data_IF_347535280947
#
_entry.id   IF_347535280947
#
_cell.length_a   1.000
_cell.length_b   1.000
_cell.length_c   1.000
_cell.angle_alpha   90.00
_cell.angle_beta   90.00
_cell.angle_gamma   90.00
#
_symmetry.space_group_name_H-M   'P 1'
#
loop_
_entity.id
_entity.type
_entity.pdbx_description
1 polymer ?
#
# COMPACT_ATOMS: atom_id res chain seq x y z
N UNK A 1 8.65 -2.19 -17.65
CA UNK A 1 9.37 -3.07 -16.10
C UNK A 1 8.70 -1.77 -15.39
N UNK A 2 7.69 -2.22 -14.09
CA UNK A 2 7.23 -1.60 -13.26
C UNK A 2 7.69 -1.77 -11.97
N UNK A 3 8.34 -0.54 -11.39
CA UNK A 3 9.37 -0.42 -10.04
C UNK A 3 7.77 -0.69 -8.62
N UNK A 4 8.02 -1.78 -7.72
CA UNK A 4 7.00 -1.85 -6.71
C UNK A 4 7.79 -1.09 -5.36
N UNK A 5 7.27 -0.62 -4.25
CA UNK A 5 8.04 0.09 -3.18
C UNK A 5 7.24 -0.80 -2.16
N UNK A 6 7.80 -1.42 -1.11
CA UNK A 6 7.27 -1.74 -0.21
C UNK A 6 7.80 -1.56 1.24
N UNK A 7 7.54 -1.70 2.19
CA UNK A 7 8.32 -1.93 3.66
C UNK A 7 7.13 -2.48 4.71
N UNK A 8 7.85 -3.47 5.10
CA UNK A 8 7.51 -4.48 5.97
C UNK A 8 8.45 -4.76 7.82
N UNK A 9 7.74 -5.05 8.58
CA UNK A 9 8.25 -5.87 9.66
C UNK A 9 8.20 -7.33 9.66
N UNK A 10 8.86 -8.27 10.48
CA UNK A 10 8.84 -9.74 10.17
C UNK A 10 7.27 -9.86 10.42
N UNK A 11 6.31 -9.23 10.74
CA UNK A 11 4.84 -10.04 11.43
C UNK A 11 4.36 -9.92 9.66
N UNK A 12 4.47 -8.87 9.53
CA UNK A 12 3.54 -8.80 7.74
C UNK A 12 4.71 -8.90 6.50
N UNK A 13 5.68 -9.28 6.65
CA UNK A 13 6.56 -10.47 5.89
C UNK A 13 5.77 -11.01 4.40
N UNK A 14 5.34 -12.00 5.67
CA UNK A 14 4.32 -13.21 4.84
C UNK A 14 2.94 -12.87 4.15
N UNK A 15 2.75 -11.42 4.69
CA UNK A 15 1.18 -11.19 4.13
C UNK A 15 1.71 -9.97 3.02
N UNK A 16 3.26 -9.85 3.24
CA UNK A 16 3.46 -8.94 1.82
C UNK A 16 4.19 -9.96 0.58
N UNK A 17 4.29 -10.91 0.95
CA UNK A 17 4.87 -11.91 0.04
C UNK A 17 3.93 -12.60 -0.60
N UNK A 18 2.14 -12.67 -0.50
CA UNK A 18 1.16 -12.97 -1.13
C UNK A 18 0.76 -11.61 -1.75
N UNK A 19 0.70 -10.80 -1.39
CA UNK A 19 0.71 -9.23 -2.08
C UNK A 19 1.56 -9.27 -3.39
N UNK A 20 2.81 -9.62 -3.04
CA UNK A 20 3.80 -9.26 -4.15
C UNK A 20 3.36 -11.25 -5.49
N UNK A 21 3.27 -11.68 -4.90
CA UNK A 21 3.04 -13.20 -5.43
C UNK A 21 1.31 -12.81 -6.56
N UNK A 22 0.27 -12.05 -6.17
CA UNK A 22 -0.82 -11.76 -6.72
C UNK A 22 -0.41 -10.52 -7.48
N UNK A 23 0.63 -9.93 -7.33
CA UNK A 23 0.90 -8.60 -8.09
C UNK A 23 1.68 -9.85 -10.02
N UNK A 24 2.10 -9.88 -8.99
CA UNK A 24 3.49 -10.72 -10.22
C UNK A 24 2.78 -11.72 -11.19
N UNK A 25 1.41 -12.50 -10.60
CA UNK A 25 0.70 -13.48 -11.43
C UNK A 25 -0.20 -12.30 -12.23
N UNK A 26 -0.70 -11.54 -11.91
CA UNK A 26 -1.76 -10.75 -12.78
C UNK A 26 -1.06 -9.16 -13.49
N UNK A 27 0.48 -9.42 -13.44
CA UNK A 27 0.91 -8.08 -14.19
C UNK A 27 1.47 -8.75 -15.52
N UNK A 28 1.69 -8.31 -16.52
CA UNK A 28 2.12 -8.58 -17.83
C UNK A 28 3.42 -8.35 -17.74
N UNK A 29 3.82 -7.01 -17.24
CA UNK A 29 5.47 -6.49 -17.59
C UNK A 29 6.03 -7.38 -16.74
N UNK A 30 7.48 -7.43 -16.79
CA UNK A 30 8.28 -7.46 -15.73
C UNK A 30 8.68 -6.53 -14.34
N UNK A 31 8.44 -6.97 -13.54
CA UNK A 31 8.57 -6.08 -11.81
C UNK A 31 9.81 -6.08 -11.32
N UNK A 32 10.09 -4.64 -10.55
CA UNK A 32 11.45 -4.87 -9.54
C UNK A 32 10.45 -4.76 -8.39
N UNK A 33 11.14 -5.21 -7.56
CA UNK A 33 10.61 -4.93 -5.98
C UNK A 33 11.70 -4.04 -5.41
N UNK A 34 11.38 -3.00 -4.65
CA UNK A 34 12.27 -1.94 -3.57
C UNK A 34 11.64 -2.51 -2.24
N UNK A 35 12.58 -3.02 -1.83
CA UNK A 35 12.25 -3.53 0.05
C UNK A 35 12.95 -1.67 0.42
N UNK A 36 12.45 -1.23 1.78
CA UNK A 36 13.00 -0.69 2.20
C UNK A 36 12.72 -1.15 3.84
N UNK A 37 13.73 -1.71 4.43
CA UNK A 37 14.23 -2.48 5.48
C UNK A 37 14.20 -1.62 6.49
N UNK A 38 13.54 -1.18 7.92
CA UNK A 38 13.98 -1.19 9.06
C UNK A 38 14.73 -1.54 9.83
N UNK A 39 14.02 -3.32 10.21
CA UNK A 39 13.95 -4.04 10.96
C UNK A 39 14.66 -5.35 10.65
N UNK A 40 14.13 -5.81 9.65
CA UNK A 40 13.95 -7.03 9.01
C UNK A 40 15.40 -7.71 9.22
N UNK A 41 16.15 -8.67 9.98
CA UNK A 41 17.37 -9.64 9.91
C UNK A 41 17.56 -10.02 7.96
N UNK A 42 19.10 -9.96 8.05
CA UNK A 42 19.58 -10.52 6.92
C UNK A 42 19.10 -11.76 6.57
N UNK A 43 19.08 -12.87 7.31
CA UNK A 43 18.21 -14.14 7.12
C UNK A 43 16.45 -13.55 6.68
N UNK A 44 15.88 -12.70 7.19
CA UNK A 44 14.78 -12.44 7.04
C UNK A 44 14.40 -12.01 5.26
N UNK A 45 15.48 -11.14 4.98
CA UNK A 45 15.58 -10.10 3.82
C UNK A 45 15.86 -11.25 2.90
N UNK A 46 17.42 -12.25 3.04
CA UNK A 46 17.21 -13.31 2.02
C UNK A 46 16.57 -14.07 1.61
N UNK A 47 15.63 -14.53 3.13
CA UNK A 47 14.45 -15.93 2.50
C UNK A 47 13.43 -15.01 1.63
N UNK A 48 12.65 -13.74 2.11
CA UNK A 48 12.11 -12.76 1.38
C UNK A 48 12.66 -12.47 -0.14
N UNK A 49 14.30 -12.68 -0.86
CA UNK A 49 14.71 -12.31 -1.61
C UNK A 49 14.02 -13.88 -2.09
N UNK A 50 14.23 -14.79 -1.95
CA UNK A 50 14.57 -16.15 -2.85
C UNK A 50 13.07 -16.54 -2.92
N UNK A 51 12.03 -16.33 -2.24
CA UNK A 51 10.63 -16.33 -2.52
C UNK A 51 10.17 -15.41 -3.25
N UNK A 52 10.69 -14.28 -3.73
CA UNK A 52 10.47 -13.40 -4.60
C UNK A 52 10.66 -13.48 -6.22
N UNK A 53 12.53 -14.54 -6.26
CA UNK A 53 13.01 -14.77 -7.58
C UNK A 53 12.44 -15.93 -8.14
N UNK A 54 11.82 -16.58 -7.12
CA UNK A 54 11.51 -17.88 -7.27
C UNK A 54 10.01 -18.15 -7.02
N UNK A 55 9.12 -17.60 -6.77
CA UNK A 55 7.99 -17.72 -7.00
C UNK A 55 7.04 -16.34 -7.68
N UNK A 56 7.55 -15.50 -7.67
CA UNK A 56 7.25 -14.35 -8.19
C UNK A 56 8.13 -13.99 -9.37
N UNK A 57 9.12 -14.54 -9.67
CA UNK A 57 10.14 -14.19 -11.03
C UNK A 57 10.57 -12.71 -11.27
N UNK A 58 10.49 -12.28 -10.26
CA UNK A 58 10.69 -10.73 -9.82
C UNK A 58 12.23 -10.56 -9.37
N UNK A 59 12.83 -9.37 -9.32
CA UNK A 59 13.96 -9.14 -8.52
C UNK A 59 13.91 -8.35 -7.40
N UNK A 60 14.17 -8.48 -6.45
CA UNK A 60 14.35 -8.25 -5.26
C UNK A 60 15.50 -6.92 -4.85
N UNK A 61 15.37 -5.70 -4.86
CA UNK A 61 16.18 -4.52 -4.42
C UNK A 61 16.13 -4.56 -2.96
N UNK A 62 17.13 -4.13 -1.88
CA UNK A 62 16.84 -4.03 -0.58
C UNK A 62 17.61 -2.60 -0.37
N UNK A 63 17.07 -1.79 0.65
CA UNK A 63 17.68 -0.52 0.85
C UNK A 63 17.41 -0.73 1.94
N UNK A 64 18.77 -0.73 3.14
CA UNK A 64 18.50 -0.55 4.84
C UNK A 64 18.20 0.94 4.90
N UNK A 65 17.37 1.06 5.91
CA UNK A 65 17.11 2.25 6.34
C UNK A 65 17.43 2.55 8.06
N UNK A 66 18.10 3.64 8.20
CA UNK A 66 17.63 3.93 9.40
C UNK A 66 16.96 4.44 10.21
N UNK A 67 16.11 3.60 11.47
CA UNK A 67 15.17 3.90 12.00
C UNK A 67 15.12 4.86 13.06
N UNK A 68 16.56 5.77 13.17
CA UNK A 68 16.66 6.46 13.80
C UNK A 68 15.85 8.14 13.08
N UNK A 69 15.78 7.85 11.67
CA UNK A 69 15.14 9.26 11.19
C UNK A 69 13.64 9.36 11.42
N UNK A 70 13.00 8.19 12.02
CA UNK A 70 11.56 8.34 12.43
C UNK A 70 11.64 8.60 14.24
N UNK A 71 12.73 8.59 14.76
CA UNK A 71 12.27 8.97 16.42
C UNK A 71 11.74 10.38 16.61
N UNK A 72 10.33 10.00 17.68
CA UNK A 72 9.70 10.65 18.11
C UNK A 72 8.26 10.90 16.98
N UNK A 73 8.71 10.56 16.18
CA UNK A 73 7.57 10.47 15.21
C UNK A 73 5.98 9.71 15.77
N UNK A 74 4.48 10.02 16.14
CA UNK A 74 3.73 9.37 16.66
C UNK A 74 3.18 7.94 15.51
N UNK A 75 2.87 6.44 15.99
CA UNK A 75 2.60 5.61 15.39
C UNK A 75 1.33 5.26 15.17
N UNK A 76 0.63 5.90 16.52
CA UNK A 76 -0.46 5.66 16.79
C UNK A 76 -1.46 4.48 16.56
N UNK A 77 -0.74 3.13 16.73
CA UNK A 77 -1.01 1.64 16.60
C UNK A 77 -0.43 1.50 15.58
N UNK A 78 0.19 2.20 14.44
CA UNK A 78 0.79 1.28 13.23
C UNK A 78 2.29 0.96 13.67
N UNK A 79 2.45 -0.03 12.69
CA UNK A 79 3.87 -0.42 12.52
C UNK A 79 4.91 1.34 11.60
N UNK A 80 6.04 1.53 12.80
CA UNK A 80 6.81 2.37 12.15
C UNK A 80 7.18 3.03 10.48
N UNK A 81 7.68 1.19 10.00
CA UNK A 81 7.47 0.97 8.54
C UNK A 81 6.61 1.68 7.88
N UNK A 82 5.42 1.88 8.27
CA UNK A 82 4.34 3.34 7.65
C UNK A 82 5.15 4.17 7.27
N UNK A 83 6.02 4.45 7.80
CA UNK A 83 6.71 6.15 7.30
C UNK A 83 7.70 5.97 6.11
N UNK A 84 8.12 5.35 5.94
CA UNK A 84 8.95 4.80 4.68
C UNK A 84 8.31 5.32 3.66
N UNK A 85 7.37 5.14 3.38
CA UNK A 85 6.91 5.53 1.70
C UNK A 85 7.13 7.21 1.74
N UNK A 86 7.28 8.20 3.14
CA UNK A 86 7.46 9.50 2.68
C UNK A 86 8.67 9.63 2.29
N UNK A 87 9.70 8.40 2.85
CA UNK A 87 11.44 9.03 2.66
C UNK A 87 11.87 7.82 0.61
N UNK A 88 10.66 7.57 0.49
CA UNK A 88 11.04 7.32 -1.21
C UNK A 88 11.97 8.05 -1.64
N UNK A 89 11.00 9.55 -1.92
CA UNK A 89 12.31 10.09 -3.09
C UNK A 89 13.88 10.71 -2.06
N UNK A 90 14.08 10.29 -1.43
CA UNK A 90 15.92 10.20 -1.06
C UNK A 90 16.46 8.92 -0.75
N UNK A 91 15.73 8.20 -0.95
CA UNK A 91 16.44 6.68 -0.58
C UNK A 91 16.25 5.49 -1.84
N UNK A 92 15.75 6.03 -2.70
CA UNK A 92 15.29 5.39 -3.57
C UNK A 92 16.60 6.15 -4.93
N UNK A 93 16.63 4.97 -5.84
CA UNK A 93 18.14 5.74 -7.30
C UNK A 93 17.48 6.89 -7.64
N UNK A 94 17.99 7.76 -7.82
CA UNK A 94 18.11 8.54 -8.81
C UNK A 94 17.58 8.89 -10.44
N UNK A 95 17.98 7.67 -11.07
CA UNK A 95 17.25 7.27 -12.53
C UNK A 95 16.28 6.98 -12.33
N UNK A 96 15.27 6.54 -11.71
CA UNK A 96 13.73 6.33 -10.88
C UNK A 96 12.74 7.57 -11.07
N UNK A 97 12.29 7.44 -12.44
CA UNK A 97 11.52 8.71 -12.20
C UNK A 97 9.53 8.30 -11.61
N UNK A 98 9.54 7.38 -11.39
CA UNK A 98 8.35 6.58 -10.52
C UNK A 98 8.27 5.56 -10.04
N UNK A 99 7.64 5.30 -9.06
CA UNK A 99 7.88 4.29 -7.67
C UNK A 99 6.31 4.16 -7.58
N UNK A 100 5.66 2.20 -7.85
CA UNK A 100 4.14 2.12 -7.10
C UNK A 100 4.36 1.72 -5.43
N UNK A 101 4.25 2.49 -4.72
CA UNK A 101 3.66 2.23 -3.36
C UNK A 101 2.82 0.83 -3.24
N UNK A 102 2.58 -0.09 -2.46
CA UNK A 102 1.27 -1.08 -2.25
C UNK A 102 1.64 -1.55 -1.07
N UNK A 103 0.94 -1.37 -0.20
CA UNK A 103 0.67 -2.00 1.18
C UNK A 103 0.73 -3.29 1.06
N UNK A 104 1.02 -4.36 2.64
CA UNK A 104 1.31 -5.63 2.72
C UNK A 104 -0.09 -5.81 2.40
N UNK A 105 -1.40 -5.43 2.92
CA UNK A 105 -2.89 -5.89 2.70
C UNK A 105 -3.73 -6.20 1.48
N UNK A 106 -2.77 -5.80 0.56
CA UNK A 106 -3.45 -5.95 -0.67
C UNK A 106 -3.62 -7.25 -1.31
N UNK A 107 -4.59 -7.39 -2.78
CA UNK A 107 -4.41 -8.48 -3.47
C UNK A 107 -4.34 -7.80 -4.74
N UNK A 108 -3.54 -7.35 -5.84
CA UNK A 108 -3.84 -7.20 -6.58
C UNK A 108 -4.12 -8.29 -7.87
N UNK A 109 -5.56 -8.06 -8.45
CA UNK A 109 -6.51 -8.86 -8.62
C UNK A 109 -6.20 -9.11 -10.53
N UNK A 110 -5.98 -7.32 -10.85
CA UNK A 110 -6.28 -7.73 -12.02
C UNK A 110 -4.33 -6.76 -12.52
N UNK A 111 -3.96 -6.61 -13.80
CA UNK A 111 -2.97 -6.11 -14.50
C UNK A 111 -3.04 -4.11 -14.17
N UNK A 112 -1.76 -4.41 -13.15
CA UNK A 112 -1.40 -3.20 -12.53
C UNK A 112 -0.96 -1.83 -13.89
N UNK A 113 -0.44 -2.42 -15.06
CA UNK A 113 0.25 -1.76 -15.82
C UNK A 113 -0.56 -0.55 -16.54
N UNK A 114 -2.02 -0.64 -16.92
CA UNK A 114 -2.47 0.78 -16.77
C UNK A 114 -2.65 1.97 -15.81
N UNK A 115 -2.49 1.38 -14.59
CA UNK A 115 -2.17 2.49 -13.44
C UNK A 115 -1.37 3.00 -13.63
N UNK A 116 -0.01 2.09 -13.70
CA UNK A 116 1.53 2.91 -13.40
C UNK A 116 2.07 3.62 -14.84
N UNK A 117 1.11 3.38 -15.82
CA UNK A 117 1.45 3.87 -16.77
C UNK A 117 0.80 5.01 -17.32
N UNK A 118 0.19 5.67 -15.99
CA UNK A 118 -0.67 6.98 -16.01
C UNK A 118 0.42 8.03 -16.19
N UNK A 119 -0.41 8.67 -16.73
CA UNK A 119 0.25 10.64 -17.04
C UNK A 119 0.44 10.83 -15.73
N UNK A 120 1.76 11.49 -15.11
CA UNK A 120 1.82 12.57 -14.07
C UNK A 120 1.67 14.18 -13.95
N UNK A 121 2.13 14.28 -15.27
CA UNK A 121 2.25 15.79 -15.50
C UNK A 121 3.24 16.69 -14.00
N UNK A 122 2.80 17.43 -13.53
CA UNK A 122 2.92 18.15 -12.42
C UNK A 122 2.51 17.35 -11.44
N UNK A 123 1.91 16.40 -11.18
CA UNK A 123 1.73 15.82 -9.61
C UNK A 123 2.88 15.31 -8.80
N UNK A 124 2.52 15.17 -8.02
CA UNK A 124 3.58 14.58 -6.89
C UNK A 124 2.97 12.62 -6.86
N UNK A 125 1.38 12.55 -7.32
CA UNK A 125 1.41 11.09 -7.18
C UNK A 125 0.26 11.02 -7.64
N UNK A 126 -0.21 9.81 -8.56
CA UNK A 126 -1.76 9.29 -8.64
C UNK A 126 -2.21 8.59 -7.09
N UNK A 127 -3.11 8.83 -6.33
CA UNK A 127 -4.14 8.21 -5.44
C UNK A 127 -5.36 7.85 -5.58
N UNK A 128 -5.78 7.26 -4.85
CA UNK A 128 -7.54 6.99 -4.44
C UNK A 128 -7.85 7.81 -3.01
N UNK A 129 -9.13 8.10 -3.39
CA UNK A 129 -9.70 8.59 -2.32
C UNK A 129 -10.26 7.97 -1.35
N UNK A 130 -9.86 7.91 -0.12
CA UNK A 130 -10.03 6.90 1.29
C UNK A 130 -11.09 7.39 1.19
N UNK A 131 -12.77 6.14 1.64
CA UNK A 131 -13.96 5.50 1.49
C UNK A 131 -14.31 6.19 2.33
N UNK A 132 -13.40 6.93 3.34
CA UNK A 132 -14.01 7.14 4.87
C UNK A 132 -13.81 8.95 4.61
N UNK A 133 -13.51 9.61 3.78
CA UNK A 133 -12.83 11.11 3.61
C UNK A 133 -14.21 11.91 3.71
N UNK A 134 -15.39 11.37 2.57
CA UNK A 134 -16.73 12.24 3.00
C UNK A 134 -17.35 12.36 4.59
N UNK A 135 -16.77 10.91 5.74
CA UNK A 135 -17.16 11.41 6.54
C UNK A 135 -17.09 12.56 7.79
N UNK A 136 -17.98 13.38 8.34
CA UNK A 136 -17.57 14.28 9.28
C UNK A 136 -16.53 14.26 9.99
N UNK A 137 -15.98 12.71 10.23
CA UNK A 137 -15.14 12.28 11.35
C UNK A 137 -14.06 13.24 10.56
N UNK A 138 -13.64 12.44 8.89
CA UNK A 138 -12.39 13.33 8.39
C UNK A 138 -12.36 14.28 7.85
N UNK A 139 -13.63 14.90 7.62
CA UNK A 139 -13.79 16.13 6.90
C UNK A 139 -13.13 17.32 8.48
N UNK A 140 -13.42 17.02 9.80
CA UNK A 140 -12.97 17.73 10.98
C UNK A 140 -11.83 17.39 11.00
N UNK A 141 -11.05 16.01 10.89
CA UNK A 141 -9.79 15.83 11.06
C UNK A 141 -8.88 16.99 10.09
N UNK A 142 -8.89 16.80 8.64
CA UNK A 142 -8.45 17.33 7.66
C UNK A 142 -8.44 19.01 8.29
N UNK A 143 -9.43 19.62 8.57
CA UNK A 143 -9.41 20.71 9.16
C UNK A 143 -8.19 21.30 10.29
N UNK A 144 -7.93 20.18 11.42
CA UNK A 144 -7.22 19.83 12.34
C UNK A 144 -6.06 19.84 11.70
N UNK A 145 -5.47 19.41 10.65
CA UNK A 145 -4.09 18.90 10.09
C UNK A 145 -3.80 20.17 9.42
N UNK A 146 -4.78 21.04 8.95
CA UNK A 146 -4.60 22.20 8.32
C UNK A 146 -4.86 21.93 6.53
N UNK A 147 -5.33 20.85 6.37
CA UNK A 147 -5.99 20.69 5.01
C UNK A 147 -6.86 20.90 4.34
N UNK A 148 -6.74 21.81 3.24
CA UNK A 148 -8.17 22.46 2.76
C UNK A 148 -9.88 21.70 2.70
N UNK A 149 -10.77 21.99 2.85
CA UNK A 149 -11.41 21.05 2.37
C UNK A 149 -12.06 20.96 0.66
N UNK A 150 -11.48 21.96 0.03
CA UNK A 150 -11.34 20.91 -1.47
C UNK A 150 -10.81 20.18 -1.84
N UNK A 151 -9.33 19.55 -0.59
CA UNK A 151 -8.45 18.20 -1.02
C UNK A 151 -9.52 16.89 -0.72
N UNK A 152 -9.39 16.12 -1.88
CA UNK A 152 -10.32 14.93 -1.40
C UNK A 152 -8.84 13.93 -0.62
N UNK A 153 -9.42 13.89 0.79
CA UNK A 153 -8.30 12.89 1.66
C UNK A 153 -8.20 12.04 0.95
N UNK A 154 -7.48 11.49 0.58
CA UNK A 154 -6.48 10.05 -0.30
C UNK A 154 -6.26 9.63 0.69
N UNK A 155 -6.22 7.82 0.47
CA UNK A 155 -5.61 6.51 1.30
C UNK A 155 -4.16 6.46 0.60
N UNK A 156 -3.17 5.99 1.60
CA UNK A 156 -1.82 5.99 1.51
C UNK A 156 -1.17 4.15 0.69
N UNK A 157 -1.91 3.25 0.83
CA UNK A 157 -1.49 2.40 0.67
C UNK A 157 -1.43 2.07 -0.92
N UNK A 158 -1.82 2.75 -1.57
CA UNK A 158 -1.90 2.84 -2.81
C UNK A 158 -1.17 4.02 -4.08
N UNK A 159 -0.11 3.93 -3.82
CA UNK A 159 0.18 5.32 -4.76
C UNK A 159 1.63 4.94 -5.35
N UNK A 160 1.33 5.63 -7.22
CA UNK A 160 1.90 6.03 -7.57
C UNK A 160 2.75 6.91 -7.63
N UNK A 161 4.03 7.27 -6.95
CA UNK A 161 5.14 8.22 -6.90
C UNK A 161 5.94 9.11 -8.18
N UNK A 162 5.48 10.14 -8.45
CA UNK A 162 6.34 10.96 -9.27
C UNK A 162 7.43 11.22 -8.17
N UNK A 163 8.40 10.37 -8.40
CA UNK A 163 10.26 10.84 -7.67
C UNK A 163 10.29 11.94 -8.55
N UNK A 164 10.68 12.16 -9.61
CA UNK A 164 10.91 13.43 -10.05
C UNK A 164 10.56 14.40 -9.70
N UNK A 165 9.57 15.00 -9.63
CA UNK A 165 8.50 16.19 -9.53
C UNK A 165 8.83 15.75 -7.51
N UNK A 166 8.39 14.91 -7.07
CA UNK A 166 8.86 15.29 -5.49
C UNK A 166 9.99 15.58 -5.10
N UNK A 167 11.62 15.25 -5.97
CA UNK A 167 12.20 15.77 -5.66
C UNK A 167 12.59 17.24 -5.95
N UNK A 168 11.90 17.34 -6.67
CA UNK A 168 12.33 18.97 -6.97
C UNK A 168 11.29 19.67 -6.30
N UNK A 169 10.39 19.34 -5.30
CA UNK A 169 9.82 20.01 -4.93
C UNK A 169 9.16 19.89 -3.32
N UNK A 170 9.98 18.41 -2.82
CA UNK A 170 9.58 18.46 -1.39
C UNK A 170 11.46 17.98 -1.13
N UNK A 171 11.72 18.90 0.12
CA UNK A 171 13.10 19.03 1.16
C UNK A 171 12.86 17.86 2.42
N UNK A 172 13.25 17.08 2.78
CA UNK A 172 13.98 16.72 3.98
C UNK A 172 13.39 17.39 5.36
N UNK A 173 13.93 18.98 4.97
CA UNK A 173 12.96 20.11 5.86
C UNK A 173 11.55 20.30 5.89
N UNK A 174 10.83 19.99 4.75
CA UNK A 174 9.83 20.23 4.54
C UNK A 174 8.72 19.11 5.33
N UNK A 175 9.35 17.67 4.94
CA UNK A 175 8.93 16.16 5.50
C UNK A 175 8.89 16.71 7.14
N UNK A 176 10.18 16.88 7.37
CA UNK A 176 10.88 17.08 8.89
C UNK A 176 9.17 18.63 9.52
N UNK A 177 9.45 19.70 9.26
CA UNK A 177 8.78 20.94 9.41
C UNK A 177 7.09 19.84 9.66
N UNK A 178 6.98 19.04 8.81
CA UNK A 178 5.33 18.66 8.34
C UNK A 178 5.25 17.91 9.86
N UNK A 179 6.25 17.10 10.35
CA UNK A 179 5.53 16.26 11.52
C UNK A 179 5.90 17.01 12.93
N UNK A 180 6.86 18.19 12.98
CA UNK A 180 6.52 18.56 13.85
C UNK A 180 5.33 19.47 13.94
N UNK A 181 5.03 20.24 12.80
CA UNK A 181 3.49 20.65 12.75
C UNK A 181 2.53 20.28 12.81
N UNK A 182 2.18 18.86 12.55
CA UNK A 182 1.50 17.63 12.79
C UNK A 182 1.40 17.18 13.51
N UNK A 183 2.63 17.13 14.57
CA UNK A 183 2.46 16.28 15.26
C UNK A 183 1.78 15.96 16.63
N UNK A 184 0.51 16.95 17.02
CA UNK A 184 -0.38 16.52 18.00
C UNK A 184 -2.24 16.19 17.81
N UNK A 185 -2.06 16.51 15.95
CA UNK A 185 -3.04 15.86 15.62
C UNK A 185 -2.94 14.92 14.55
N UNK A 186 -1.94 14.08 14.47
CA UNK A 186 -2.29 12.73 13.88
C UNK A 186 -3.01 11.69 14.27
N UNK A 187 -3.50 11.26 13.43
CA UNK A 187 -3.91 9.69 13.72
C UNK A 187 -3.76 8.54 12.76
N UNK A 188 -3.78 9.00 11.51
CA UNK A 188 -3.25 7.90 10.33
C UNK A 188 -1.75 8.79 10.18
N UNK A 189 -0.72 8.28 10.55
CA UNK A 189 0.73 8.42 10.64
C UNK A 189 1.36 9.04 9.21
N UNK A 190 1.11 8.36 8.23
CA UNK A 190 1.88 8.65 6.89
C UNK A 190 0.70 8.91 5.84
N UNK A 191 0.00 8.43 6.58
CA UNK A 191 -1.12 9.06 5.33
C UNK A 191 -1.67 10.61 5.60
N UNK A 192 -2.06 11.20 6.82
CA UNK A 192 -1.74 12.38 7.54
C UNK A 192 -0.33 13.66 6.92
N UNK A 193 0.70 13.13 6.94
CA UNK A 193 1.42 13.55 6.75
C UNK A 193 1.32 13.68 4.93
N UNK A 194 1.43 12.84 4.15
CA UNK A 194 1.06 12.85 2.78
C UNK A 194 0.30 13.68 2.27
N UNK A 195 -1.33 13.72 2.97
CA UNK A 195 -2.41 14.10 2.08
C UNK A 195 -1.99 15.51 2.50
N UNK A 196 -1.22 15.95 3.91
CA UNK A 196 -0.83 17.53 3.82
C UNK A 196 0.11 17.81 2.87
N UNK A 197 1.51 17.40 2.94
CA UNK A 197 2.14 17.87 1.96
C UNK A 197 1.88 17.89 0.41
N UNK A 198 0.79 16.84 0.10
CA UNK A 198 0.37 16.62 -1.90
C UNK A 198 -0.77 17.86 -1.81
N UNK A 199 -1.43 18.53 -0.87
CA UNK A 199 -2.71 19.14 -1.30
C UNK A 199 -2.05 19.94 -2.39
N UNK A 200 -2.98 19.86 -3.75
CA UNK A 200 -3.45 20.13 -4.64
C UNK A 200 -2.81 19.33 -5.55
N UNK A 201 -1.50 18.32 -5.38
CA UNK A 201 -0.55 18.25 -6.38
C UNK A 201 -0.94 16.33 -6.39
N UNK A 202 -2.13 15.87 -6.11
CA UNK A 202 -2.80 14.71 -6.26
C UNK A 202 -3.72 14.63 -7.32
N UNK A 203 -3.51 13.27 -8.08
CA UNK A 203 -4.21 13.10 -9.43
C UNK A 203 -5.14 11.81 -9.16
N UNK A 204 -6.16 12.20 -8.71
CA UNK A 204 -7.52 10.44 -8.45
C UNK A 204 -7.33 9.94 -9.58
N UNK A 205 -7.23 8.66 -9.08
CA UNK A 205 -7.54 7.34 -10.10
C UNK A 205 -9.32 6.89 -9.14
N UNK A 206 -9.98 5.87 -10.02
CA UNK A 206 -11.12 5.55 -9.67
C UNK A 206 -10.79 4.08 -8.32
N UNK A 207 -11.14 4.87 -7.14
CA UNK A 207 -11.17 4.00 -6.01
C UNK A 207 -11.83 2.35 -6.31
N UNK A 208 -12.45 2.38 -6.58
CA UNK A 208 -13.27 1.37 -6.63
C UNK A 208 -12.50 0.43 -7.65
N UNK A 209 -11.63 0.47 -8.39
CA UNK A 209 -10.97 0.14 -9.31
C UNK A 209 -9.46 0.05 -8.84
N UNK A 210 -8.60 0.92 -8.53
CA UNK A 210 -7.33 0.88 -7.86
C UNK A 210 -6.99 0.57 -6.54
N UNK A 211 -7.99 0.90 -5.86
CA UNK A 211 -7.62 0.51 -4.60
C UNK A 211 -9.38 0.52 -3.94
N UNK A 212 -9.95 -0.27 -4.07
CA UNK A 212 -11.17 -0.84 -3.27
C UNK A 212 -10.84 -1.50 -2.51
N UNK A 213 -11.19 -0.22 -1.30
CA UNK A 213 -11.27 -0.53 0.10
C UNK A 213 -12.63 -1.04 0.54
N UNK A 214 -12.83 -1.44 1.90
CA UNK A 214 -13.74 -1.85 2.66
C UNK A 214 -14.88 -0.37 2.34
N UNK A 215 -16.11 -0.90 2.17
CA UNK A 215 -17.27 -0.02 2.30
C UNK A 215 -17.86 0.19 3.63
N UNK A 216 -17.84 1.07 4.32
CA UNK A 216 -18.96 1.59 4.91
C UNK A 216 -20.60 1.69 4.62
N UNK A 217 -21.17 1.53 3.70
CA UNK A 217 -22.80 1.37 3.02
C UNK A 217 -22.57 -0.17 1.90
N UNK A 218 -23.43 -0.66 2.79
CA UNK A 218 -24.17 -2.26 1.90
C UNK A 218 -24.32 -1.74 0.29
N UNK A 219 -24.41 -0.88 0.08
CA UNK A 219 -25.59 0.16 -1.27
C UNK A 219 -23.61 0.04 -2.16
N UNK A 220 -23.06 0.90 -1.62
CA UNK A 220 -21.78 1.10 -2.44
C UNK A 220 -21.17 -0.18 -3.24
N UNK A 221 -21.35 -1.45 -2.05
CA UNK A 221 -20.05 -2.19 -2.26
C UNK A 221 -20.97 -3.23 -3.26
N UNK A 222 -22.93 -2.98 -3.17
CA UNK A 222 -23.53 -3.91 -4.41
C UNK A 222 -23.23 -3.08 -5.96
N UNK A 223 -22.55 -2.17 -6.15
CA UNK A 223 -21.92 -1.84 -7.60
C UNK A 223 -20.63 -2.07 -7.65
N UNK A 224 -19.85 -2.77 -7.17
CA UNK A 224 -18.33 -2.75 -7.22
C UNK A 224 -18.71 -4.47 -8.36
N UNK A 225 -18.05 -4.63 -9.39
CA UNK A 225 -17.84 -5.98 -10.06
C UNK A 225 -16.23 -5.96 -9.59
N UNK A 226 -16.00 -7.33 -8.75
CA UNK A 226 -15.14 -7.78 -8.09
C UNK A 226 -13.94 -7.75 -9.10
N UNK A 227 -15.00 -8.67 -10.35
CA UNK A 227 -13.89 -9.11 -11.55
C UNK A 227 -12.98 -8.25 -12.36
N UNK A 228 -13.51 -6.70 -12.01
CA UNK A 228 -12.51 -5.56 -12.68
C UNK A 228 -12.02 -4.45 -11.89
N UNK A 229 -12.02 -5.04 -10.54
CA UNK A 229 -10.85 -4.64 -9.76
C UNK A 229 -9.89 -4.49 -9.78
N UNK A 230 -8.45 -3.99 -10.00
CA UNK A 230 -7.38 -3.78 -10.13
C UNK A 230 -6.82 -4.87 -8.98
N UNK A 231 -7.13 -3.50 -7.77
CA UNK A 231 -6.57 -3.78 -6.56
C UNK A 231 -7.32 -3.85 -5.34
N UNK A 232 -7.87 -4.90 -4.41
CA UNK A 232 -8.24 -5.24 -3.71
C UNK A 232 -7.55 -4.72 -2.13
N UNK A 233 -7.77 -3.72 -1.79
CA UNK A 233 -7.35 -3.19 -0.30
C UNK A 233 -8.08 -3.80 1.29
N UNK A 234 -7.81 -4.17 1.94
CA UNK A 234 -8.20 -4.58 3.01
C UNK A 234 -7.64 -4.25 4.54
N UNK A 235 -8.10 -2.59 4.32
CA UNK A 235 -7.92 -1.73 4.67
C UNK A 235 -9.28 -1.73 6.20
N UNK A 236 -8.50 -1.48 7.58
CA UNK A 236 -8.99 -1.63 8.66
C UNK A 236 -8.24 -2.51 9.69
N UNK A 237 -8.97 -2.97 10.93
CA UNK A 237 -8.19 -3.72 11.96
C UNK A 237 -7.74 -5.38 11.65
N UNK A 238 -8.72 -5.62 11.23
CA UNK A 238 -9.26 -6.64 10.60
C UNK A 238 -8.65 -7.08 9.34
N UNK A 239 -8.05 -8.45 9.20
CA UNK A 239 -7.19 -8.69 7.70
C UNK A 239 -7.80 -10.33 7.29
N UNK A 240 -7.85 -10.32 6.51
CA UNK A 240 -8.53 -11.43 5.19
C UNK A 240 -7.68 -12.53 6.13
N UNK A 241 -6.50 -12.58 6.74
CA UNK A 241 -6.14 -13.84 8.00
C UNK A 241 -6.66 -14.00 8.76
N UNK A 242 -7.48 -12.95 9.39
CA UNK A 242 -8.37 -13.28 10.72
C UNK A 242 -9.41 -13.96 10.36
N UNK A 243 -9.47 -15.17 11.21
CA UNK A 243 -10.69 -16.32 11.00
C UNK A 243 -11.87 -15.22 11.77
N UNK A 244 -11.92 -13.96 11.96
CA UNK A 244 -12.99 -13.34 12.23
C UNK A 244 -13.47 -12.41 11.00
N UNK A 245 -12.96 -12.33 9.96
CA UNK A 245 -12.88 -11.30 9.20
C UNK A 245 -14.13 -12.37 8.04
N UNK A 246 -15.12 -11.56 7.81
CA UNK A 246 -16.58 -12.44 7.55
C UNK A 246 -16.83 -11.84 6.52
N UNK A 247 -15.55 -10.85 5.48
CA UNK A 247 -15.94 -10.67 4.28
C UNK A 247 -15.85 -11.16 3.27
N UNK A 248 -16.91 -11.32 1.89
CA UNK A 248 -16.54 -12.37 0.88
C UNK A 248 -15.24 -11.86 0.45
N UNK A 249 -14.80 -10.84 0.30
CA UNK A 249 -13.44 -10.33 -0.45
C UNK A 249 -12.14 -11.33 0.02
N UNK A 250 -12.63 -12.10 1.22
CA UNK A 250 -11.21 -12.56 1.77
C UNK A 250 -11.07 -13.90 0.95
N UNK A 251 -12.11 -14.45 -0.13
CA UNK A 251 -11.88 -15.23 -1.13
C UNK A 251 -10.48 -15.13 -2.01
N UNK A 252 -10.44 -13.86 -2.05
CA UNK A 252 -9.61 -13.23 -2.91
C UNK A 252 -7.58 -13.58 -2.39
N UNK A 253 -8.03 -13.19 -1.05
CA UNK A 253 -6.92 -13.32 -0.36
C UNK A 253 -6.22 -14.62 -0.22
N UNK A 254 -7.30 -15.43 0.03
CA UNK A 254 -6.66 -17.07 0.30
C UNK A 254 -6.61 -17.97 -1.17
N UNK A 255 -7.20 -17.37 -2.13
CA UNK A 255 -6.65 -18.13 -3.21
C UNK A 255 -5.48 -17.54 -3.08
N UNK A 256 -4.81 -16.46 -3.77
CA UNK A 256 -3.48 -16.43 -3.96
C UNK A 256 -2.88 -16.80 -2.84
N UNK A 257 -2.91 -16.60 -1.56
CA UNK A 257 -2.06 -17.61 -0.29
C UNK A 257 -1.42 -19.05 -0.88
N UNK A 258 -2.62 -19.86 -0.86
CA UNK A 258 -2.79 -21.39 -1.65
C UNK A 258 -2.03 -20.85 -2.32
N UNK A 259 -2.10 -20.87 -3.75
CA UNK A 259 -1.38 -20.54 -5.04
C UNK A 259 -0.04 -20.54 -4.50
N UNK A 260 0.56 -19.28 -4.13
CA UNK A 260 1.93 -19.43 -3.50
C UNK A 260 3.00 -20.04 -2.73
N UNK A 261 1.70 -20.37 -1.94
CA UNK A 261 2.60 -21.54 -0.59
C UNK A 261 1.79 -22.94 -1.11
N UNK A 262 1.21 -23.73 -2.52
CA UNK A 262 0.87 -24.79 -2.19
C UNK A 262 -0.12 -25.47 -1.23
N UNK A 263 0.07 -26.79 -1.58
CA UNK A 263 -0.89 -27.45 -0.61
C UNK A 263 -0.33 -27.74 1.05
N UNK A 264 0.72 -27.06 1.28
CA UNK A 264 1.13 -26.58 2.20
C UNK A 264 0.24 -25.48 3.57
N UNK A 265 -0.33 -24.35 2.56
CA UNK A 265 -0.73 -23.66 2.89
C UNK A 265 -2.46 -23.78 2.45
N UNK A 266 -2.70 -24.84 1.94
CA UNK A 266 -3.71 -24.95 1.87
C UNK A 266 -4.51 -25.72 2.93
N UNK A 267 -3.70 -26.25 4.13
CA UNK A 267 -3.67 -26.99 5.77
C UNK A 267 -4.25 -25.74 6.31
N UNK A 268 -3.71 -24.22 5.89
CA UNK A 268 -4.12 -23.40 7.51
C UNK A 268 -5.63 -22.53 6.91
N UNK A 269 -5.92 -22.72 5.90
CA UNK A 269 -7.07 -22.01 4.79
C UNK A 269 -8.29 -22.62 5.89
N UNK A 270 -9.17 -21.85 6.35
CA UNK A 270 -9.96 -22.08 7.39
C UNK A 270 -11.16 -22.41 6.51
N UNK A 271 -11.78 -23.16 7.13
CA UNK A 271 -12.62 -24.50 6.51
C UNK A 271 -13.90 -24.01 5.90
N UNK A 272 -14.50 -22.88 5.91
CA UNK A 272 -16.09 -22.42 5.45
C UNK A 272 -15.21 -21.79 4.04
N UNK A 273 -14.09 -21.36 4.26
CA UNK A 273 -13.24 -21.01 2.47
C UNK A 273 -12.67 -21.79 1.62
N UNK A 274 -12.48 -22.84 2.43
CA UNK A 274 -11.70 -23.92 1.62
C UNK A 274 -13.05 -24.56 0.31
N UNK A 275 -14.24 -24.31 0.44
CA UNK A 275 -15.00 -24.71 -0.61
C UNK A 275 -15.03 -23.50 -1.56
N UNK A 276 -14.92 -22.38 -1.26
CA UNK A 276 -14.94 -21.41 -2.26
C UNK A 276 -13.57 -21.38 -3.11
N UNK A 277 -12.67 -21.76 -2.49
CA UNK A 277 -11.25 -21.65 -3.00
C UNK A 277 -10.94 -22.51 -4.18
N UNK A 278 -10.91 -24.01 -3.33
CA UNK A 278 -11.05 -25.36 -3.98
C UNK A 278 -11.58 -25.24 -5.22
N UNK A 279 -12.95 -25.13 -5.47
CA UNK A 279 -14.23 -25.73 -5.89
C UNK A 279 -14.67 -24.54 -7.12
N UNK A 280 -14.09 -23.53 -7.30
CA UNK A 280 -14.41 -22.55 -8.15
C UNK A 280 -13.27 -22.24 -9.38
#
# INVERSE_FOLDING_TARGET
MIHVLVSFDANYMQYTQVMLYSLCKHTKESVEVWLLNLKSTDEQCAACKRFIERKCGAELKIIDMDPSMFRGMPTCGFSIECYSRIMALNVLPKELSRVLWLDGDIIVNNDVAPFYHQELGDKYCVACKDNWADTEHIKTHQVALGIPNTHEYFNSGVLLLNLEILRRNITLDDIQSAFVKLKDAIHFPDQDILNYLYTRHVKYADNLLCNCQRFGKQEEEKQVQYDQVVILHYTGIRKPWDVRFLDKRAKYYWKMYVQCGGIGHALHVPHFILAVVCFR
#
